data_IF_449226322765
#
_entry.id   IF_449226322765
#
_cell.length_a   1.000
_cell.length_b   1.000
_cell.length_c   1.000
_cell.angle_alpha   90.00
_cell.angle_beta   90.00
_cell.angle_gamma   90.00
#
_symmetry.space_group_name_H-M   'P 1'
#
loop_
_entity.id
_entity.type
_entity.pdbx_description
1 polymer ?
#
# COMPACT_ATOMS: atom_id res chain seq x y z
N UNK A 1 18.18 20.12 -13.97
CA UNK A 1 17.40 19.18 -14.42
C UNK A 1 16.10 20.13 -13.91
N UNK A 2 14.98 20.98 -14.73
CA UNK A 2 13.85 21.73 -13.88
C UNK A 2 13.24 20.68 -12.96
N UNK A 3 13.37 21.37 -11.65
CA UNK A 3 12.86 20.38 -10.62
C UNK A 3 10.97 21.14 -10.91
N UNK A 4 10.61 19.65 -11.06
CA UNK A 4 8.95 19.64 -11.28
C UNK A 4 8.10 19.09 -9.83
N UNK A 5 7.87 20.15 -9.25
CA UNK A 5 6.93 20.00 -8.49
C UNK A 5 5.38 20.34 -8.63
N UNK A 6 4.57 19.51 -7.56
CA UNK A 6 2.94 19.42 -7.91
C UNK A 6 2.77 20.34 -6.43
N UNK A 7 1.03 20.81 -7.03
CA UNK A 7 0.07 21.49 -6.05
C UNK A 7 -0.04 20.69 -5.16
N UNK A 8 0.02 19.05 -5.07
CA UNK A 8 -0.48 18.05 -4.78
C UNK A 8 0.73 17.48 -3.96
N UNK A 9 0.05 16.73 -2.84
CA UNK A 9 1.58 16.10 -2.07
C UNK A 9 1.02 14.76 -2.18
N UNK A 10 1.91 13.50 -2.45
CA UNK A 10 1.84 12.08 -3.36
C UNK A 10 2.60 11.50 -2.59
N UNK A 11 1.96 10.31 -2.09
CA UNK A 11 2.98 8.64 -1.50
C UNK A 11 2.75 8.07 -2.48
N UNK A 12 3.89 7.25 -3.30
CA UNK A 12 3.63 6.54 -3.95
C UNK A 12 4.67 4.99 -3.08
N UNK A 13 3.54 3.73 -3.28
CA UNK A 13 3.47 2.93 -2.28
C UNK A 13 3.35 1.20 -3.33
N UNK A 14 4.57 1.30 -4.11
CA UNK A 14 5.33 0.27 -4.80
C UNK A 14 5.25 -1.20 -3.80
N UNK A 15 4.69 -2.51 -4.10
CA UNK A 15 4.57 -3.63 -3.53
C UNK A 15 4.49 -4.57 -4.66
N UNK A 16 6.39 -5.37 -4.90
CA UNK A 16 6.68 -6.11 -5.25
C UNK A 16 6.51 -7.56 -4.64
N UNK A 17 6.19 -8.61 -5.16
CA UNK A 17 5.33 -9.78 -4.71
C UNK A 17 3.84 -10.76 -4.73
N UNK A 18 4.03 -11.32 -3.71
CA UNK A 18 2.42 -12.04 -3.67
C UNK A 18 1.71 -11.52 -3.33
N UNK A 19 0.20 -12.35 -3.44
CA UNK A 19 -0.98 -12.10 -3.02
C UNK A 19 -1.19 -11.55 -1.37
N UNK A 20 -0.14 -12.76 -0.45
CA UNK A 20 -0.31 -12.50 1.06
C UNK A 20 0.44 -11.26 1.67
N UNK A 21 1.66 -10.65 1.00
CA UNK A 21 2.23 -9.79 0.81
C UNK A 21 1.22 -8.38 0.90
N UNK A 22 0.56 -8.25 -0.23
CA UNK A 22 -0.48 -6.78 -0.85
C UNK A 22 -1.38 -6.96 0.60
N UNK A 23 -1.69 -8.36 1.16
CA UNK A 23 -2.97 -8.18 2.04
C UNK A 23 -2.35 -7.64 3.45
N UNK A 24 -1.32 -8.42 3.73
CA UNK A 24 -0.68 -7.61 4.77
C UNK A 24 -0.22 -6.02 4.76
N UNK A 25 0.03 -5.57 3.27
CA UNK A 25 0.20 -3.75 3.63
C UNK A 25 -0.46 -3.25 3.28
N UNK A 26 -1.77 -3.61 3.52
CA UNK A 26 -3.28 -2.92 3.48
C UNK A 26 -3.18 -2.44 5.13
N UNK A 27 -2.39 -3.42 6.06
CA UNK A 27 -2.26 -2.84 7.42
C UNK A 27 -1.22 -1.54 7.67
N UNK A 28 -0.40 -2.10 6.84
CA UNK A 28 0.80 -0.56 6.54
C UNK A 28 0.41 0.44 6.18
N UNK A 29 -0.43 0.31 5.54
CA UNK A 29 -1.19 1.14 4.51
C UNK A 29 -1.81 2.61 5.37
N UNK A 30 -3.01 1.61 6.13
CA UNK A 30 -3.34 2.41 7.20
C UNK A 30 -2.53 3.51 8.14
N UNK A 31 -1.23 2.49 8.92
CA UNK A 31 -0.60 3.24 9.41
C UNK A 31 0.15 4.57 8.88
N UNK A 32 0.56 4.40 7.62
CA UNK A 32 1.03 5.37 6.63
C UNK A 32 -0.24 6.45 6.53
N UNK A 33 -1.37 6.10 6.42
CA UNK A 33 -2.00 7.31 6.36
C UNK A 33 -2.35 7.70 7.02
N UNK A 34 -2.51 7.75 8.48
CA UNK A 34 -2.16 8.20 10.16
C UNK A 34 -0.92 9.13 10.24
N UNK A 35 0.08 8.78 9.33
CA UNK A 35 1.14 9.75 9.65
C UNK A 35 1.28 10.57 8.45
N UNK A 36 0.67 10.68 7.58
CA UNK A 36 0.76 11.30 6.14
C UNK A 36 -0.91 11.40 5.46
N UNK A 37 -1.35 11.86 6.41
CA UNK A 37 -2.85 12.73 6.39
C UNK A 37 -3.25 13.04 5.15
N UNK A 38 -2.06 13.98 4.57
CA UNK A 38 -2.39 15.27 3.78
C UNK A 38 -2.42 14.26 2.38
N UNK A 39 -1.42 13.39 2.32
CA UNK A 39 -1.23 12.61 0.79
C UNK A 39 -2.05 11.95 0.28
N UNK A 40 -1.64 11.77 -1.12
CA UNK A 40 -2.65 10.98 -2.22
C UNK A 40 -1.58 9.74 -2.16
N UNK A 41 -2.33 8.86 -1.40
CA UNK A 41 -1.52 7.23 -1.34
C UNK A 41 -1.90 6.53 -3.00
N UNK A 42 -0.90 6.58 -3.91
CA UNK A 42 -0.89 6.00 -5.16
C UNK A 42 -0.19 4.60 -5.29
N UNK A 43 -0.76 3.33 -5.09
CA UNK A 43 -0.70 2.16 -4.86
C UNK A 43 0.21 1.65 -6.39
N UNK A 44 1.24 0.79 -6.31
CA UNK A 44 1.45 0.08 -7.57
C UNK A 44 1.86 -1.60 -6.97
N UNK A 45 1.24 -2.14 -8.12
CA UNK A 45 0.84 -3.86 -7.79
C UNK A 45 0.88 -4.37 -8.34
N UNK A 46 1.31 -5.85 -8.37
CA UNK A 46 0.64 -7.02 -9.46
C UNK A 46 -0.95 -7.37 -8.89
N UNK A 47 -1.26 -6.96 -7.55
CA UNK A 47 -2.63 -7.55 -7.05
C UNK A 47 -3.56 -6.72 -7.07
N UNK A 48 -4.10 -5.42 -8.03
CA UNK A 48 -5.13 -4.37 -7.56
C UNK A 48 -6.06 -4.82 -6.82
N UNK A 49 -6.85 -5.70 -6.90
CA UNK A 49 -8.12 -6.37 -7.14
C UNK A 49 -8.07 -5.84 -4.86
N UNK A 50 -6.78 -6.31 -4.49
CA UNK A 50 -6.62 -6.36 -2.89
C UNK A 50 -6.58 -5.05 -2.40
N UNK A 51 -6.66 -3.94 -3.49
CA UNK A 51 -6.04 -2.29 -3.01
C UNK A 51 -8.09 -1.68 -3.32
N UNK A 52 -9.03 -2.50 -3.65
CA UNK A 52 -10.59 -1.70 -4.25
C UNK A 52 -11.32 -1.45 -3.59
N UNK A 53 -11.88 -0.44 -3.17
CA UNK A 53 -12.93 0.36 -1.98
C UNK A 53 -12.12 0.63 -0.53
N UNK A 54 -10.82 0.88 -0.66
CA UNK A 54 -9.68 0.87 0.39
C UNK A 54 -9.83 2.78 0.26
N UNK A 55 -10.63 2.96 1.77
CA UNK A 55 -10.43 4.52 1.69
C UNK A 55 -9.41 5.32 1.73
N UNK A 56 -8.32 4.85 1.89
CA UNK A 56 -6.93 5.34 2.02
C UNK A 56 -6.41 5.59 1.16
N UNK A 57 -6.64 4.77 0.00
CA UNK A 57 -5.83 4.97 -1.60
C UNK A 57 -6.65 5.74 -2.60
N UNK A 58 -5.85 6.48 -3.17
CA UNK A 58 -6.24 7.58 -4.24
C UNK A 58 -6.31 6.81 -5.94
N UNK A 59 -5.08 6.28 -5.74
CA UNK A 59 -5.18 5.46 -7.31
C UNK A 59 -4.74 4.31 -7.09
N UNK A 60 -4.73 2.95 -7.86
CA UNK A 60 -4.19 2.22 -7.76
C UNK A 60 -3.94 1.85 -9.26
N UNK A 61 -2.35 1.17 -9.34
CA UNK A 61 -1.65 1.24 -10.57
C UNK A 61 -0.96 -0.46 -11.17
N UNK A 62 -1.68 -0.99 -11.74
CA UNK A 62 -1.18 -2.85 -12.02
C UNK A 62 0.23 -2.71 -12.71
N UNK A 63 1.22 -3.21 -12.69
CA UNK A 63 2.32 -3.60 -13.28
C UNK A 63 2.21 -3.61 -14.83
N UNK A 64 2.91 -3.16 -15.33
CA UNK A 64 2.78 -3.02 -16.79
C UNK A 64 1.60 -1.93 -17.75
N UNK A 65 0.68 -1.62 -16.75
CA UNK A 65 -0.38 -0.55 -17.00
C UNK A 65 0.08 0.83 -16.94
N UNK A 66 0.94 1.60 -16.55
CA UNK A 66 1.38 2.29 -15.91
C UNK A 66 1.27 4.02 -16.90
N UNK A 67 0.64 4.31 -17.39
CA UNK A 67 0.64 5.07 -18.39
C UNK A 67 0.32 6.42 -18.18
N UNK A 68 0.94 7.46 -18.24
CA UNK A 68 1.74 8.85 -17.71
C UNK A 68 2.13 8.95 -15.90
N UNK A 69 2.16 7.69 -15.47
CA UNK A 69 2.36 7.43 -14.23
C UNK A 69 3.31 8.33 -13.84
N UNK A 70 5.05 8.23 -14.35
CA UNK A 70 5.33 9.38 -14.03
C UNK A 70 5.78 10.57 -14.29
N UNK A 71 4.59 10.74 -14.95
CA UNK A 71 4.32 12.55 -15.39
C UNK A 71 3.59 12.80 -14.16
N UNK A 72 2.02 12.01 -13.90
CA UNK A 72 1.34 12.35 -13.22
C UNK A 72 1.62 12.40 -11.90
N UNK A 73 3.03 11.46 -10.91
CA UNK A 73 2.83 11.36 -9.87
C UNK A 73 4.12 11.38 -9.25
N UNK A 74 5.09 11.25 -9.95
CA UNK A 74 6.81 11.34 -9.69
C UNK A 74 7.10 12.89 -9.70
N UNK A 75 6.82 13.70 -8.65
CA UNK A 75 7.56 14.71 -8.50
C UNK A 75 8.84 14.87 -7.26
N UNK A 76 9.27 16.00 -7.29
CA UNK A 76 10.37 16.00 -6.43
C UNK A 76 9.97 16.39 -5.10
N UNK A 77 8.56 16.19 -4.62
CA UNK A 77 8.33 16.20 -3.51
C UNK A 77 7.48 15.02 -3.48
N UNK A 78 7.53 14.07 -4.41
CA UNK A 78 6.67 12.70 -3.95
C UNK A 78 7.40 11.86 -3.12
N UNK A 79 6.49 11.34 -2.01
CA UNK A 79 7.28 10.37 -1.24
C UNK A 79 7.43 8.98 -1.78
N UNK A 80 8.18 8.31 -2.06
CA UNK A 80 8.56 7.22 -2.74
C UNK A 80 8.90 5.81 -1.82
N UNK A 81 7.79 4.91 -1.02
CA UNK A 81 8.19 3.77 -0.80
C UNK A 81 8.15 2.45 -1.52
N UNK A 82 8.95 2.10 -1.63
CA UNK A 82 9.42 0.62 -2.76
C UNK A 82 10.64 -0.02 -1.70
N UNK A 83 11.24 -0.18 -0.79
CA UNK A 83 11.92 -1.12 0.10
C UNK A 83 11.35 -2.70 0.48
N UNK A 84 11.45 -3.65 0.31
CA UNK A 84 11.10 -4.93 0.19
C UNK A 84 11.08 -5.14 1.90
N UNK A 85 9.98 -5.45 2.52
CA UNK A 85 10.56 -5.61 4.08
C UNK A 85 11.08 -6.91 4.21
N UNK A 86 10.96 -7.96 3.66
CA UNK A 86 11.84 -9.79 3.52
C UNK A 86 12.88 -9.52 3.46
N UNK A 87 13.76 -8.24 3.03
CA UNK A 87 15.04 -8.52 2.87
C UNK A 87 15.90 -7.50 3.87
N UNK A 88 15.18 -7.17 5.31
CA UNK A 88 15.61 -6.63 5.83
C UNK A 88 16.13 -7.57 7.41
N UNK A 89 16.78 -6.75 7.62
CA UNK A 89 17.80 -7.78 9.14
C UNK A 89 16.88 -8.21 9.96
N UNK A 90 16.07 -7.52 10.55
CA UNK A 90 14.94 -7.70 10.99
C UNK A 90 13.86 -8.27 10.88
N UNK A 91 14.18 -8.59 9.62
CA UNK A 91 12.45 -9.75 9.19
C UNK A 91 13.77 -11.22 9.48
N UNK A 92 14.78 -11.07 8.53
CA UNK A 92 15.19 -12.08 8.28
C UNK A 92 16.17 -13.01 9.72
N UNK A 93 16.32 -12.05 11.00
CA UNK A 93 16.69 -12.33 12.28
C UNK A 93 15.12 -12.40 12.88
N UNK A 94 14.17 -12.48 12.41
CA UNK A 94 12.62 -12.78 13.13
C UNK A 94 12.56 -11.70 14.41
N UNK A 95 13.03 -10.42 14.45
CA UNK A 95 13.03 -9.68 15.63
C UNK A 95 11.49 -9.58 15.88
N UNK A 96 10.96 -9.47 15.04
CA UNK A 96 9.60 -8.55 15.07
C UNK A 96 8.27 -9.25 13.74
N UNK A 97 7.20 -9.24 13.97
CA UNK A 97 6.20 -9.19 12.92
C UNK A 97 6.35 -8.37 11.75
N UNK A 98 5.86 -8.88 10.74
CA UNK A 98 6.48 -7.85 9.39
C UNK A 98 5.83 -6.91 9.38
N UNK A 99 4.49 -6.86 9.54
CA UNK A 99 3.88 -5.46 9.49
C UNK A 99 4.81 -4.10 9.78
N UNK A 100 5.10 -4.54 11.27
CA UNK A 100 5.98 -3.71 12.48
C UNK A 100 7.71 -3.52 11.61
N UNK A 101 7.79 -4.03 11.25
CA UNK A 101 9.00 -4.29 10.49
C UNK A 101 9.04 -3.34 9.68
N UNK A 102 7.92 -3.30 8.43
CA UNK A 102 7.77 -2.83 7.49
C UNK A 102 7.48 -1.35 7.54
N UNK A 103 6.50 -0.79 8.51
CA UNK A 103 6.12 0.02 9.22
C UNK A 103 7.55 1.07 9.68
N UNK A 104 8.36 0.08 10.24
CA UNK A 104 9.70 0.41 11.00
C UNK A 104 10.92 1.03 9.60
N UNK A 105 10.96 0.35 8.71
CA UNK A 105 12.16 0.81 7.30
C UNK A 105 11.16 2.23 7.24
N UNK A 106 10.01 2.81 7.04
CA UNK A 106 9.86 3.91 6.78
C UNK A 106 9.32 5.17 7.65
N UNK A 107 9.64 5.03 8.92
CA UNK A 107 9.75 5.44 10.06
C UNK A 107 8.29 6.23 10.52
N UNK A 108 7.13 4.86 10.40
CA UNK A 108 6.15 4.82 10.48
C UNK A 108 5.36 4.11 11.89
N UNK A 109 5.17 5.19 12.76
CA UNK A 109 4.32 4.07 14.17
C UNK A 109 3.43 3.39 13.52
N UNK A 110 3.30 1.56 14.24
CA UNK A 110 2.83 0.91 14.62
C UNK A 110 1.82 0.94 15.74
N UNK A 111 0.58 1.25 15.50
CA UNK A 111 -0.19 0.73 17.04
C UNK A 111 -1.47 -0.27 16.53
N UNK A 112 -0.78 -1.36 15.81
CA UNK A 112 -1.70 -2.50 16.17
C UNK A 112 -2.38 -2.80 14.89
N UNK A 113 -2.24 -1.91 13.64
CA UNK A 113 -3.11 -1.91 12.40
C UNK A 113 -3.24 -3.63 11.91
N UNK A 114 -3.99 -4.15 11.78
CA UNK A 114 -4.66 -5.32 11.06
C UNK A 114 -5.11 -5.17 9.61
N UNK A 115 -4.72 -6.40 9.04
CA UNK A 115 -5.31 -6.27 7.25
C UNK A 115 -6.71 -6.25 7.58
N UNK A 116 -6.89 -5.06 6.27
CA UNK A 116 -8.14 -4.83 6.02
C UNK A 116 -8.67 -4.85 4.41
N UNK A 117 -10.05 -5.21 3.81
CA UNK A 117 -10.64 -5.80 2.85
C UNK A 117 -11.19 -5.16 2.90
N UNK A 118 -11.85 -4.55 1.36
CA UNK A 118 -13.09 -3.97 1.38
C UNK A 118 -13.75 -4.20 0.33
N UNK A 119 -15.13 -5.18 0.83
CA UNK A 119 -15.86 -5.91 -0.17
C UNK A 119 -16.64 -5.43 -0.57
N UNK A 120 -17.78 -5.36 -1.60
CA UNK A 120 -18.66 -4.72 -2.30
C UNK A 120 -19.90 -5.39 -1.79
N UNK A 121 -20.80 -5.09 -1.59
CA UNK A 121 -22.07 -5.71 -1.31
C UNK A 121 -22.47 -6.70 -1.67
N UNK A 122 -22.15 -7.25 -2.99
CA UNK A 122 -22.25 -8.38 -3.99
C UNK A 122 -21.33 -9.66 -3.63
N UNK A 123 -20.16 -9.37 -3.44
CA UNK A 123 -19.02 -9.75 -3.09
C UNK A 123 -19.44 -10.32 -1.31
N UNK A 124 -19.94 -9.66 -0.50
CA UNK A 124 -20.32 -10.62 0.72
C UNK A 124 -21.42 -11.28 0.71
N UNK A 125 -22.25 -10.89 -0.53
CA UNK A 125 -23.59 -12.31 -0.44
C UNK A 125 -22.79 -12.79 -1.40
N UNK A 126 -22.08 -13.04 -2.19
CA UNK A 126 -21.82 -14.36 -3.05
C UNK A 126 -21.12 -15.05 -2.03
N UNK A 127 -19.61 -14.30 -0.67
CA UNK A 127 -19.07 -15.13 0.34
C UNK A 127 -20.03 -15.86 1.02
N UNK A 128 -20.95 -15.10 2.11
CA UNK A 128 -22.16 -15.94 2.40
C UNK A 128 -22.89 -16.72 2.12
N UNK A 129 -23.16 -17.18 0.27
CA UNK A 129 -23.51 -18.08 0.04
C UNK A 129 -22.91 -19.16 -0.16
N UNK A 130 -21.28 -19.25 0.26
CA UNK A 130 -20.35 -20.39 -0.03
C UNK A 130 -19.98 -21.04 0.66
N UNK A 131 -20.67 -20.06 2.24
CA UNK A 131 -20.09 -20.55 3.73
C UNK A 131 -21.42 -21.08 4.24
N UNK A 132 -22.81 -21.59 3.53
CA UNK A 132 -23.52 -22.24 3.94
C UNK A 132 -23.67 -23.53 3.38
N UNK A 133 -22.49 -24.06 2.82
CA UNK A 133 -22.32 -25.43 2.26
C UNK A 133 -20.84 -25.94 3.48
#
# INVERSE_FOLDING_TARGET
MLNKLSDQEYLVFHIDGGLGKNILATAVIEAIKKQYEDKKIVIVTAWEDVWFHNPNIYRVYRFGTMNYFYDDYIFDNTKIFRIDPYHTEDYLLRKDHLIKVWCGIYNVPYNGEQPKLYLTPREIENAKEKLKN
#
